data_IF_192257450519
#
_entry.id   IF_192257450519
#
_cell.length_a   1.000
_cell.length_b   1.000
_cell.length_c   1.000
_cell.angle_alpha   90.00
_cell.angle_beta   90.00
_cell.angle_gamma   90.00
#
_symmetry.space_group_name_H-M   'P 1'
#
loop_
_entity.id
_entity.type
_entity.pdbx_description
1 polymer ?
#
# COMPACT_ATOMS: atom_id res chain seq x y z
N UNK A 1 -5.65 -0.43 12.38
CA UNK A 1 -6.84 -0.82 11.43
C UNK A 1 -6.77 -2.15 10.47
N UNK A 2 -7.60 -2.89 10.82
CA UNK A 2 -7.36 -3.99 9.31
C UNK A 2 -8.39 -4.73 9.17
N UNK A 3 -8.32 -4.72 7.69
CA UNK A 3 -9.10 -5.23 6.92
C UNK A 3 -9.53 -6.87 7.10
N UNK A 4 -10.42 -7.42 7.07
CA UNK A 4 -10.47 -8.89 7.53
C UNK A 4 -10.79 -9.91 6.61
N UNK A 5 -11.32 -8.95 5.02
CA UNK A 5 -11.39 -10.42 4.27
C UNK A 5 -10.43 -9.85 2.96
N UNK A 6 -11.00 -9.28 1.69
CA UNK A 6 -10.16 -9.34 0.27
C UNK A 6 -10.22 -8.00 0.00
N UNK A 7 -10.22 -6.68 1.30
CA UNK A 7 -9.75 -5.22 0.63
C UNK A 7 -10.71 -4.68 0.79
N UNK A 8 -10.95 -3.56 0.19
CA UNK A 8 -12.34 -2.46 0.22
C UNK A 8 -13.51 -2.56 1.24
N UNK A 9 -12.85 -3.04 2.46
CA UNK A 9 -14.07 -2.97 3.75
C UNK A 9 -14.45 -1.60 3.98
N UNK A 10 -14.11 -0.53 3.70
CA UNK A 10 -14.20 0.93 4.20
C UNK A 10 -12.95 0.99 5.44
N UNK A 11 -11.89 0.79 5.22
CA UNK A 11 -10.66 0.76 6.22
C UNK A 11 -10.52 2.78 6.61
N UNK A 12 -10.50 3.26 5.38
CA UNK A 12 -10.08 4.65 5.49
C UNK A 12 -11.07 5.56 6.59
N UNK A 13 -12.43 4.86 6.01
CA UNK A 13 -13.60 6.14 6.82
C UNK A 13 -13.33 5.48 8.29
N UNK A 14 -13.00 4.29 9.07
CA UNK A 14 -12.31 3.86 10.37
C UNK A 14 -11.44 4.63 10.40
N UNK A 15 -10.61 4.97 10.02
CA UNK A 15 -9.25 5.47 10.47
C UNK A 15 -9.38 6.93 9.95
N UNK A 16 -10.11 7.66 9.13
CA UNK A 16 -10.85 9.02 9.34
C UNK A 16 -11.44 9.22 10.26
N UNK A 17 -12.36 8.52 10.99
CA UNK A 17 -12.75 8.86 12.54
C UNK A 17 -11.82 8.59 13.26
N UNK A 18 -10.93 7.56 13.45
CA UNK A 18 -10.37 7.58 14.62
C UNK A 18 -9.23 8.44 14.37
N UNK A 19 -8.78 9.17 13.80
CA UNK A 19 -7.66 9.69 13.67
C UNK A 19 -8.07 11.61 14.24
N UNK A 20 -9.28 11.74 14.21
CA UNK A 20 -10.02 13.15 14.41
C UNK A 20 -9.06 13.16 16.14
N UNK A 21 -9.46 12.01 17.14
CA UNK A 21 -8.50 11.93 18.27
C UNK A 21 -6.93 11.43 18.13
N UNK A 22 -6.23 11.20 16.80
CA UNK A 22 -5.41 10.86 17.32
C UNK A 22 -4.12 11.59 16.25
N UNK A 23 -3.00 11.54 17.52
CA UNK A 23 -1.72 12.74 17.48
C UNK A 23 -0.43 11.95 16.29
N UNK A 24 -1.28 10.60 15.88
CA UNK A 24 -0.19 9.89 14.68
C UNK A 24 -0.57 9.37 13.68
N UNK A 25 -0.84 9.08 12.37
CA UNK A 25 -1.32 8.17 11.85
C UNK A 25 -0.66 7.54 10.72
N UNK A 26 -0.52 6.30 11.26
CA UNK A 26 0.79 5.64 10.29
C UNK A 26 0.25 4.77 9.05
N UNK A 27 0.65 4.51 7.84
CA UNK A 27 0.56 3.85 6.88
C UNK A 27 1.57 2.83 6.74
N UNK A 28 1.48 1.60 7.48
CA UNK A 28 2.64 0.29 7.41
C UNK A 28 2.79 -0.62 6.37
N UNK A 29 2.28 -0.63 4.94
CA UNK A 29 2.31 -1.67 4.08
C UNK A 29 1.65 -1.66 3.00
N UNK A 30 1.94 -1.78 2.01
CA UNK A 30 1.09 -2.01 0.57
C UNK A 30 2.24 -0.78 0.18
N UNK A 31 1.72 -0.23 -1.11
CA UNK A 31 1.85 1.09 -1.86
C UNK A 31 1.05 1.63 -2.63
N UNK A 32 0.67 2.38 -3.57
CA UNK A 32 0.15 2.95 -4.71
C UNK A 32 -1.21 2.25 -5.10
N UNK A 33 -0.67 0.96 -5.09
CA UNK A 33 -1.92 -0.15 -5.64
C UNK A 33 -3.48 -0.13 -4.62
N UNK A 34 -3.37 0.12 -3.42
CA UNK A 34 -4.53 0.52 -2.82
C UNK A 34 -4.69 1.90 -2.88
N UNK A 35 -6.20 2.35 -3.05
CA UNK A 35 -6.67 3.60 -3.04
C UNK A 35 -7.98 3.69 -1.58
N UNK A 36 -7.68 4.82 -0.91
CA UNK A 36 -8.70 5.24 0.22
C UNK A 36 -9.00 6.36 -0.19
N UNK A 37 -10.52 6.42 -0.69
CA UNK A 37 -11.53 7.50 -0.79
C UNK A 37 -11.96 8.11 0.72
N UNK A 38 -11.35 9.33 0.73
CA UNK A 38 -12.05 10.04 1.76
C UNK A 38 -13.22 10.96 1.08
N UNK A 39 -14.03 11.51 2.09
CA UNK A 39 -14.80 12.82 1.52
C UNK A 39 -14.28 13.99 2.67
N UNK A 40 -13.48 14.96 2.68
CA UNK A 40 -13.21 15.68 3.78
C UNK A 40 -13.47 17.11 3.28
N UNK A 41 -14.07 17.65 4.31
CA UNK A 41 -14.78 19.47 3.63
C UNK A 41 -15.46 19.23 2.14
N UNK A 42 -16.16 18.34 2.35
CA UNK A 42 -17.30 18.41 1.33
C UNK A 42 -16.40 17.72 -0.22
N UNK A 43 -14.91 18.03 -0.07
CA UNK A 43 -13.95 17.55 -1.32
C UNK A 43 -13.94 15.71 -1.47
N UNK A 44 -13.64 15.35 -2.47
CA UNK A 44 -13.34 13.85 -2.09
C UNK A 44 -12.07 13.94 -2.71
N UNK A 45 -11.21 13.14 -1.90
CA UNK A 45 -9.72 12.95 -1.97
C UNK A 45 -9.47 10.96 -2.15
N UNK A 46 -8.60 10.71 -3.03
CA UNK A 46 -8.33 9.66 -3.29
C UNK A 46 -6.70 9.49 -2.86
N UNK A 47 -6.84 9.09 -1.73
CA UNK A 47 -5.35 8.64 -1.51
C UNK A 47 -4.97 7.24 -1.52
N UNK A 48 -3.30 7.59 -1.87
CA UNK A 48 -3.09 5.96 -2.36
C UNK A 48 -1.65 5.79 -1.24
N UNK A 49 -0.84 6.89 -0.86
CA UNK A 49 0.23 6.80 -0.40
C UNK A 49 0.45 7.62 1.22
N UNK A 50 -0.30 8.73 1.22
CA UNK A 50 -0.13 9.44 2.57
C UNK A 50 -1.75 8.53 3.42
N UNK A 51 -1.22 8.38 4.31
CA UNK A 51 -2.03 8.12 5.34
C UNK A 51 -3.50 9.21 5.83
N UNK A 52 -4.40 8.55 6.14
CA UNK A 52 -5.90 8.94 5.74
C UNK A 52 -5.83 10.00 6.70
N UNK A 53 -5.44 9.93 7.95
CA UNK A 53 -5.32 10.05 9.60
C UNK A 53 -4.53 11.98 9.38
N UNK A 54 -3.83 11.98 8.08
CA UNK A 54 -3.14 13.42 7.54
C UNK A 54 -3.96 15.06 7.89
N UNK A 55 -5.40 13.83 6.80
CA UNK A 55 -6.58 15.04 6.40
C UNK A 55 -7.21 15.72 8.08
N UNK A 56 -7.04 15.43 8.70
CA UNK A 56 -7.64 15.98 9.92
C UNK A 56 -6.78 17.71 9.87
N UNK A 57 -5.78 17.60 9.52
CA UNK A 57 -5.21 18.94 9.72
C UNK A 57 -3.87 19.09 10.82
N UNK A 58 -4.34 18.18 11.82
CA UNK A 58 -3.25 18.10 12.71
C UNK A 58 -2.95 16.58 13.21
N UNK A 59 -3.28 15.69 12.86
CA UNK A 59 -2.20 14.56 12.74
C UNK A 59 -1.12 14.18 12.05
N UNK A 60 0.10 13.91 12.23
CA UNK A 60 0.94 13.55 11.80
C UNK A 60 1.06 12.21 10.77
N UNK A 61 1.36 12.36 9.97
CA UNK A 61 0.98 11.22 8.71
C UNK A 61 2.40 10.25 8.54
N UNK A 62 2.30 9.10 9.13
CA UNK A 62 3.78 8.60 9.12
C UNK A 62 3.83 7.40 7.46
N UNK A 63 4.54 7.36 6.69
CA UNK A 63 4.86 6.40 5.78
C UNK A 63 5.58 5.10 6.32
N UNK A 64 5.08 4.11 6.79
CA UNK A 64 6.29 3.12 7.05
C UNK A 64 6.85 2.04 6.16
N UNK A 65 8.18 2.35 6.49
CA UNK A 65 8.96 1.19 5.76
C UNK A 65 8.61 0.20 5.59
N UNK A 66 7.37 -0.53 5.85
CA UNK A 66 6.59 -1.81 5.26
C UNK A 66 5.92 -1.57 3.59
N UNK A 67 6.09 0.27 3.70
CA UNK A 67 5.43 0.56 2.03
C UNK A 67 6.37 0.66 1.23
N UNK A 68 6.03 0.29 0.25
CA UNK A 68 6.66 -0.06 -1.29
C UNK A 68 6.34 1.74 -1.83
N UNK A 69 7.45 2.36 -2.08
CA UNK A 69 6.76 4.13 -2.41
C UNK A 69 7.02 4.10 -4.12
N UNK A 70 6.48 4.87 -4.60
CA UNK A 70 6.06 5.26 -5.64
C UNK A 70 6.69 7.20 -5.40
N UNK A 71 7.88 7.72 -5.49
CA UNK A 71 7.75 8.87 -5.45
C UNK A 71 7.16 10.14 -6.45
N UNK A 72 6.75 9.24 -7.99
CA UNK A 72 6.07 10.78 -8.39
C UNK A 72 4.44 10.54 -7.88
N UNK A 73 3.49 8.81 -7.65
CA UNK A 73 2.12 9.49 -7.01
C UNK A 73 2.36 10.10 -5.67
N UNK A 74 3.30 9.64 -5.32
CA UNK A 74 3.36 10.60 -3.45
C UNK A 74 3.39 11.89 -3.85
N UNK A 75 4.06 12.44 -5.00
CA UNK A 75 4.66 14.32 -5.24
C UNK A 75 3.17 14.55 -5.68
N UNK A 76 2.36 13.81 -6.56
CA UNK A 76 0.84 14.35 -6.66
C UNK A 76 0.43 14.18 -5.89
N UNK A 77 0.01 13.48 -5.24
CA UNK A 77 -0.66 13.62 -3.75
C UNK A 77 -0.47 15.05 -2.77
N UNK A 78 0.95 14.99 -2.54
CA UNK A 78 1.59 16.25 -1.70
C UNK A 78 0.98 17.59 -2.44
N UNK A 79 1.31 17.38 -3.88
CA UNK A 79 0.76 18.59 -4.18
C UNK A 79 -0.78 19.10 -4.43
N UNK A 80 -1.69 18.09 -4.82
CA UNK A 80 -2.86 18.16 -4.53
C UNK A 80 -3.55 18.59 -3.12
N UNK A 81 -2.82 17.91 -1.98
CA UNK A 81 -3.23 18.13 -0.35
C UNK A 81 -2.83 19.78 -0.31
N UNK A 82 -1.67 20.20 -0.67
CA UNK A 82 -1.34 21.64 -0.92
C UNK A 82 -1.96 22.74 -1.20
N UNK A 83 -2.68 22.38 -2.30
CA UNK A 83 -3.57 22.94 -3.11
C UNK A 83 -4.68 23.17 -2.68
N UNK A 84 -5.30 22.22 -1.59
CA UNK A 84 -6.58 22.52 -0.90
C UNK A 84 -6.65 22.89 0.51
N UNK A 85 -4.89 23.42 0.60
CA UNK A 85 -4.96 23.92 2.15
C UNK A 85 -4.29 23.39 3.58
N UNK A 86 -3.95 21.92 2.94
CA UNK A 86 -3.43 21.53 3.77
C UNK A 86 -1.93 21.42 4.15
N UNK A 87 -1.68 21.28 5.64
CA UNK A 87 0.15 22.21 5.95
C UNK A 87 0.79 20.39 5.60
N UNK A 88 0.89 19.65 4.47
CA UNK A 88 1.85 18.45 4.11
C UNK A 88 3.06 18.44 4.59
N UNK A 89 4.18 19.99 4.91
CA UNK A 89 5.41 20.08 5.02
C UNK A 89 5.76 20.15 6.46
N UNK A 90 4.51 20.57 7.28
CA UNK A 90 4.46 20.02 8.67
C UNK A 90 4.07 18.32 9.26
N UNK A 91 3.05 18.02 8.62
CA UNK A 91 2.64 16.56 8.48
C UNK A 91 3.30 15.59 8.27
N UNK A 92 3.72 16.06 7.24
CA UNK A 92 3.98 14.58 6.38
C UNK A 92 5.41 14.33 6.82
N UNK A 93 5.50 12.56 7.16
CA UNK A 93 6.62 11.95 7.89
C UNK A 93 7.35 10.48 6.98
N UNK A 94 7.98 10.61 6.31
CA UNK A 94 8.64 9.42 5.31
C UNK A 94 9.86 8.19 6.56
N UNK A 95 9.47 7.07 6.13
CA UNK A 95 10.66 6.19 6.38
C UNK A 95 12.35 6.72 5.40
N UNK A 96 13.05 6.61 6.34
CA UNK A 96 14.42 6.22 5.37
C UNK A 96 14.12 5.31 4.43
N UNK A 97 13.73 3.82 5.56
CA UNK A 97 13.74 2.76 5.18
C UNK A 97 12.54 1.74 4.20
N UNK A 98 12.06 3.34 3.78
CA UNK A 98 10.72 2.85 2.74
C UNK A 98 12.00 2.37 1.11
N UNK A 99 11.10 1.41 0.69
CA UNK A 99 11.62 1.09 -0.70
C UNK A 99 10.99 1.93 -1.45
N UNK A 100 11.65 2.29 -2.48
CA UNK A 100 11.84 2.70 -3.67
C UNK A 100 10.96 1.93 -5.21
N UNK A 101 9.57 2.79 -5.67
CA UNK A 101 9.39 1.83 -6.99
C UNK A 101 9.78 2.45 -7.78
N UNK A 102 10.91 2.10 -9.07
CA UNK A 102 11.08 2.36 -10.22
C UNK A 102 10.20 2.06 -11.33
N UNK A 103 10.49 2.56 -12.31
CA UNK A 103 9.69 2.50 -14.03
C UNK A 103 9.89 0.68 -14.13
N UNK A 104 10.76 0.21 -14.37
CA UNK A 104 11.31 -0.76 -14.34
C UNK A 104 10.79 -2.23 -13.80
N UNK A 105 10.14 -1.71 -12.40
CA UNK A 105 9.59 -2.79 -11.33
C UNK A 105 7.81 -2.63 -12.49
N UNK A 106 7.13 -1.56 -12.79
CA UNK A 106 5.77 -1.38 -13.20
C UNK A 106 6.00 -2.68 -15.00
N UNK A 107 7.33 -2.50 -15.18
CA UNK A 107 7.64 -3.36 -16.79
C UNK A 107 7.51 -4.96 -16.58
N UNK A 108 8.45 -4.64 -15.05
CA UNK A 108 8.49 -6.46 -15.14
C UNK A 108 7.39 -6.91 -14.45
N UNK A 109 6.27 -6.16 -13.21
CA UNK A 109 4.80 -6.72 -13.11
C UNK A 109 3.99 -7.04 -14.36
N UNK A 110 4.00 -6.26 -15.32
CA UNK A 110 3.09 -6.41 -16.45
C UNK A 110 3.68 -7.64 -17.34
N UNK A 111 5.00 -7.84 -17.45
CA UNK A 111 5.84 -8.94 -18.17
C UNK A 111 5.68 -10.03 -17.71
N UNK A 112 5.43 -10.79 -16.36
CA UNK A 112 5.18 -11.63 -15.50
C UNK A 112 4.16 -12.14 -15.58
N UNK A 113 2.54 -11.10 -15.50
CA UNK A 113 1.65 -11.17 -15.98
C UNK A 113 1.35 -12.26 -17.34
N UNK A 114 2.16 -11.45 -18.10
CA UNK A 114 1.95 -12.13 -19.63
C UNK A 114 2.69 -13.60 -19.70
N UNK A 115 3.86 -13.99 -19.07
CA UNK A 115 3.96 -14.74 -18.91
C UNK A 115 3.30 -16.37 -17.69
N UNK A 116 2.48 -15.68 -17.19
CA UNK A 116 1.88 -16.38 -16.74
C UNK A 116 0.46 -16.67 -17.17
N UNK A 117 0.00 -16.45 -18.27
CA UNK A 117 -0.68 -16.80 -19.50
C UNK A 117 -2.45 -16.71 -18.45
N UNK A 118 -2.64 -18.12 -18.86
CA UNK A 118 -3.74 -18.66 -17.94
C UNK A 118 -4.15 -18.15 -16.59
N UNK A 119 -2.62 -18.09 -15.89
CA UNK A 119 -2.54 -18.16 -14.35
C UNK A 119 -2.68 -17.04 -13.46
N UNK A 120 -2.80 -16.09 -14.35
CA UNK A 120 -3.10 -14.72 -14.36
C UNK A 120 -3.49 -14.51 -12.65
N UNK A 121 -2.54 -13.81 -11.94
CA UNK A 121 -2.94 -13.18 -10.56
C UNK A 121 -4.02 -12.13 -10.80
N UNK A 122 -3.52 -11.27 -11.86
CA UNK A 122 -4.68 -10.39 -11.85
C UNK A 122 -3.88 -8.91 -11.20
N UNK A 123 -2.65 -8.41 -11.13
CA UNK A 123 -2.36 -7.81 -10.17
C UNK A 123 -2.51 -6.35 -10.89
N UNK A 124 -1.73 -5.10 -10.53
CA UNK A 124 -2.17 -3.85 -10.93
C UNK A 124 -1.33 -2.86 -12.03
N UNK A 125 -0.03 -4.12 -12.12
CA UNK A 125 0.73 -3.44 -13.03
C UNK A 125 1.65 -2.30 -12.66
N UNK A 126 1.58 -1.93 -11.13
CA UNK A 126 1.89 -1.06 -10.49
C UNK A 126 3.40 -1.29 -9.81
N UNK A 127 3.82 -2.34 -10.14
CA UNK A 127 5.09 -3.17 -10.03
C UNK A 127 5.13 -3.57 -8.31
N UNK A 128 4.31 -3.49 -7.68
CA UNK A 128 4.38 -3.63 -5.71
C UNK A 128 4.94 -4.91 -5.71
N UNK A 129 4.42 -6.19 -6.25
CA UNK A 129 5.55 -7.65 -6.03
C UNK A 129 6.88 -7.30 -6.78
N UNK A 130 7.23 -6.78 -7.65
CA UNK A 130 8.52 -6.61 -8.23
C UNK A 130 9.80 -5.72 -7.23
N UNK A 131 9.17 -4.76 -6.50
CA UNK A 131 9.60 -4.02 -5.49
C UNK A 131 9.52 -5.00 -4.02
N UNK A 132 8.62 -5.38 -3.63
CA UNK A 132 9.22 -6.35 -2.89
C UNK A 132 9.92 -7.72 -2.89
N UNK A 133 9.73 -8.37 -4.13
CA UNK A 133 11.08 -9.39 -4.60
C UNK A 133 12.21 -8.82 -4.21
N UNK A 134 12.72 -7.41 -4.24
CA UNK A 134 14.18 -6.55 -4.93
C UNK A 134 14.30 -6.79 -3.16
N UNK A 135 13.23 -6.42 -2.36
CA UNK A 135 13.42 -6.16 -1.03
C UNK A 135 13.95 -7.12 -0.29
N UNK A 136 13.34 -8.54 -0.45
CA UNK A 136 13.60 -9.64 0.17
C UNK A 136 14.81 -10.77 -0.51
N UNK A 137 15.32 -9.89 -1.56
CA UNK A 137 16.38 -10.31 -2.24
C UNK A 137 17.78 -9.61 -2.02
N UNK A 138 17.35 -8.43 -1.11
CA UNK A 138 18.11 -6.99 -0.76
C UNK A 138 18.96 -6.69 -2.02
N UNK A 139 18.25 -6.21 -2.70
CA UNK A 139 19.07 -5.57 -3.66
C UNK A 139 17.28 -4.16 -4.49
N UNK A 140 17.38 -3.88 -3.63
CA UNK A 140 16.09 -2.93 -3.13
C UNK A 140 16.52 -1.61 -2.77
N UNK A 141 16.33 -0.59 -3.50
CA UNK A 141 16.86 0.83 -3.31
C UNK A 141 15.42 1.39 -2.25
N UNK A 142 16.20 2.03 -1.39
CA UNK A 142 15.33 2.48 -0.48
C UNK A 142 15.08 3.95 -0.36
N UNK A 143 14.94 4.71 0.11
CA UNK A 143 14.37 6.17 0.83
C UNK A 143 15.99 7.12 0.89
N UNK A 144 16.83 6.32 1.61
CA UNK A 144 17.91 6.61 2.57
C UNK A 144 18.81 6.63 1.39
N UNK A 145 19.33 5.57 0.40
CA UNK A 145 20.07 5.45 -0.77
C UNK A 145 19.65 6.39 -1.95
N UNK A 146 19.08 7.23 -1.82
CA UNK A 146 18.56 8.06 -3.07
C UNK A 146 19.75 9.45 -2.36
N UNK A 147 20.27 9.28 -1.52
CA UNK A 147 21.02 10.49 -1.20
C UNK A 147 22.21 9.85 -0.74
N UNK A 148 22.31 9.07 -1.03
CA UNK A 148 24.09 8.53 -1.18
C UNK A 148 24.74 8.49 -2.03
N UNK A 149 25.98 8.82 -1.63
CA UNK A 149 27.41 8.99 -3.45
C UNK A 149 26.86 7.69 -3.97
N UNK A 150 26.57 6.32 -3.69
CA UNK A 150 26.59 5.21 -4.87
C UNK A 150 25.09 5.50 -5.58
N UNK A 151 23.94 6.03 -5.14
CA UNK A 151 23.25 6.13 -5.43
C UNK A 151 23.05 5.73 -7.05
N UNK A 152 23.84 6.76 -7.92
CA UNK A 152 24.28 6.66 -9.29
C UNK A 152 24.35 5.14 -9.99
N UNK A 153 25.49 4.66 -9.31
CA UNK A 153 25.86 3.42 -9.51
C UNK A 153 25.09 2.18 -8.88
N UNK A 154 24.52 2.29 -8.17
CA UNK A 154 23.34 1.14 -7.80
C UNK A 154 22.40 0.95 -8.74
N UNK A 155 21.60 1.63 -8.92
CA UNK A 155 20.46 2.22 -9.89
C UNK A 155 20.99 1.68 -11.27
N UNK A 156 22.37 2.17 -11.99
CA UNK A 156 22.78 1.55 -12.88
C UNK A 156 22.67 0.47 -12.61
N UNK A 157 23.46 -0.46 -12.08
CA UNK A 157 23.50 -1.68 -11.86
C UNK A 157 21.78 -2.73 -11.90
N UNK A 158 20.84 -2.11 -10.76
CA UNK A 158 19.81 -2.56 -10.98
C UNK A 158 18.86 -2.49 -12.12
N UNK A 159 19.19 -1.47 -12.94
CA UNK A 159 18.31 -0.93 -14.08
C UNK A 159 18.57 -2.10 -15.37
N UNK A 160 20.39 -2.49 -15.28
CA UNK A 160 20.92 -3.57 -16.62
C UNK A 160 20.03 -4.85 -15.75
N UNK A 161 20.62 -5.05 -15.06
CA UNK A 161 19.86 -6.50 -14.46
C UNK A 161 18.30 -6.25 -14.74
N UNK A 162 17.26 -5.54 -14.70
CA UNK A 162 16.37 -5.72 -14.70
C UNK A 162 15.84 -5.67 -16.26
N UNK A 163 16.49 -4.83 -17.09
CA UNK A 163 16.62 -5.06 -18.57
C UNK A 163 16.52 -6.49 -18.93
N UNK A 164 17.97 -7.21 -18.65
CA UNK A 164 18.30 -8.95 -18.35
C UNK A 164 16.77 -9.86 -18.33
N UNK A 165 16.43 -9.46 -17.36
CA UNK A 165 15.24 -9.63 -16.59
C UNK A 165 13.64 -9.68 -17.46
N UNK A 166 13.73 -8.36 -18.23
CA UNK A 166 12.68 -7.85 -18.65
C UNK A 166 12.85 -8.29 -20.45
N UNK A 167 14.01 -8.78 -20.81
CA UNK A 167 14.19 -9.69 -22.05
C UNK A 167 14.19 -10.89 -22.00
N UNK A 168 13.83 -11.33 -21.20
CA UNK A 168 13.94 -12.70 -20.40
C UNK A 168 12.17 -13.43 -20.93
N UNK A 169 11.47 -12.80 -19.89
CA UNK A 169 10.30 -12.33 -19.55
C UNK A 169 9.02 -11.75 -21.09
N UNK A 170 9.56 -11.13 -21.34
CA UNK A 170 8.92 -10.24 -22.55
C UNK A 170 10.66 -9.91 -23.77
N UNK A 171 10.59 -10.79 -24.96
CA UNK A 171 11.93 -10.94 -25.37
C UNK A 171 11.22 -9.95 -26.67
N UNK A 172 9.96 -9.84 -27.01
CA UNK A 172 9.65 -9.00 -28.60
C UNK A 172 9.26 -7.71 -27.71
N UNK A 173 9.77 -7.47 -26.71
CA UNK A 173 9.67 -6.03 -26.41
C UNK A 173 10.84 -5.38 -26.14
N UNK A 174 11.34 -4.47 -26.78
CA UNK A 174 12.61 -3.12 -26.23
C UNK A 174 12.14 -2.33 -25.06
N UNK A 175 12.57 -2.30 -24.07
CA UNK A 175 12.16 -2.10 -23.16
C UNK A 175 13.98 -0.97 -23.08
N UNK A 176 13.91 -0.80 -23.88
CA UNK A 176 15.44 -0.27 -23.49
C UNK A 176 15.24 1.41 -23.75
N UNK A 177 14.53 2.20 -24.25
CA UNK A 177 13.86 3.69 -24.80
C UNK A 177 13.30 3.93 -23.18
N UNK A 178 12.34 3.54 -22.82
CA UNK A 178 11.45 3.42 -21.86
C UNK A 178 11.82 3.60 -20.41
N UNK A 179 13.25 2.83 -20.14
CA UNK A 179 13.97 2.28 -19.45
C UNK A 179 15.41 3.01 -19.31
N UNK A 180 15.56 4.38 -19.97
CA UNK A 180 16.66 5.07 -20.20
C UNK A 180 17.01 5.24 -18.90
N UNK A 181 18.41 5.04 -18.61
CA UNK A 181 19.37 5.39 -17.22
C UNK A 181 19.35 6.64 -17.04
N UNK A 182 19.83 7.64 -17.79
CA UNK A 182 19.69 8.78 -17.66
C UNK A 182 18.77 9.73 -17.54
N UNK A 183 17.87 9.28 -17.93
CA UNK A 183 16.42 9.84 -17.39
C UNK A 183 15.82 9.64 -16.18
N UNK A 184 15.98 8.68 -15.80
CA UNK A 184 15.59 7.71 -15.03
C UNK A 184 16.35 8.59 -13.55
N UNK A 185 17.60 8.44 -13.59
CA UNK A 185 18.24 9.14 -12.42
C UNK A 185 18.41 10.03 -12.59
N UNK A 186 17.89 11.10 -13.55
CA UNK A 186 17.69 12.29 -13.28
C UNK A 186 16.43 12.79 -12.70
N UNK A 187 15.36 12.31 -13.21
CA UNK A 187 13.67 11.68 -12.52
C UNK A 187 13.80 11.96 -10.80
N UNK A 188 15.07 10.81 -10.52
CA UNK A 188 14.82 9.97 -9.22
C UNK A 188 15.73 10.90 -8.50
N UNK A 189 16.55 12.31 -8.72
CA UNK A 189 17.26 12.74 -7.99
C UNK A 189 16.49 14.32 -7.67
N UNK A 190 15.70 14.33 -8.43
CA UNK A 190 14.61 15.51 -8.59
C UNK A 190 13.70 15.15 -7.52
N UNK A 191 13.32 13.80 -7.92
CA UNK A 191 12.37 13.68 -6.14
C UNK A 191 12.61 13.16 -5.21
N UNK A 192 14.20 13.09 -5.33
CA UNK A 192 14.62 13.16 -3.79
C UNK A 192 15.01 14.23 -3.43
N UNK A 193 15.14 15.44 -4.29
CA UNK A 193 15.10 16.54 -3.34
C UNK A 193 13.98 17.03 -2.87
N UNK A 194 12.79 16.72 -3.95
CA UNK A 194 11.65 17.47 -3.34
C UNK A 194 11.23 16.27 -2.29
N UNK A 195 11.09 15.37 -1.69
CA UNK A 195 11.01 14.60 -0.62
C UNK A 195 11.90 14.94 0.29
N UNK A 196 13.34 15.47 0.13
CA UNK A 196 14.00 15.27 1.61
C UNK A 196 13.80 15.97 3.07
N UNK A 197 12.60 17.08 2.72
CA UNK A 197 12.28 17.83 4.19
C UNK A 197 11.05 16.35 4.95
N UNK A 198 10.79 15.54 4.07
CA UNK A 198 9.53 14.55 4.62
C UNK A 198 10.53 13.34 5.61
N UNK A 199 11.66 12.86 5.06
CA UNK A 199 12.28 11.86 5.21
C UNK A 199 13.03 11.53 6.60
N UNK A 200 12.97 10.63 7.69
CA UNK A 200 13.00 10.48 8.67
C UNK A 200 13.38 9.12 9.16
N UNK A 201 14.31 8.79 10.44
CA UNK A 201 13.71 8.16 11.38
C UNK A 201 12.46 7.63 12.12
N UNK A 202 11.51 7.23 11.29
CA UNK A 202 10.15 7.17 12.00
C UNK A 202 10.38 6.27 13.35
N UNK A 203 11.15 4.88 13.23
CA UNK A 203 11.08 4.34 14.49
C UNK A 203 11.16 5.43 15.82
N UNK A 204 12.33 5.94 15.81
CA UNK A 204 12.73 6.87 16.78
C UNK A 204 11.29 7.80 16.88
N UNK A 205 10.86 8.69 16.25
CA UNK A 205 9.94 9.28 15.95
C UNK A 205 8.29 8.79 16.57
N UNK A 206 7.96 7.10 16.74
CA UNK A 206 6.68 6.64 16.28
C UNK A 206 7.16 5.96 18.15
N UNK A 207 8.06 5.65 18.54
CA UNK A 207 8.80 5.39 20.19
C UNK A 207 8.45 7.00 20.70
N UNK A 208 9.16 7.67 20.57
CA UNK A 208 8.90 8.89 21.31
C UNK A 208 7.35 9.22 21.50
N UNK A 209 6.54 8.92 20.17
CA UNK A 209 5.36 9.34 20.48
C UNK A 209 4.46 8.73 21.50
N UNK A 210 5.08 7.48 21.59
CA UNK A 210 4.52 6.37 22.65
C UNK A 210 5.29 7.08 24.04
N UNK A 211 6.32 7.63 24.15
CA UNK A 211 6.81 7.41 25.30
C UNK A 211 6.08 8.97 25.75
N UNK A 212 5.68 9.79 24.98
CA UNK A 212 5.14 11.35 24.97
C UNK A 212 3.21 11.39 25.71
N UNK A 213 2.88 9.67 26.18
CA UNK A 213 1.84 9.66 26.39
C UNK A 213 0.88 10.03 24.71
N UNK A 214 1.26 10.42 23.03
CA UNK A 214 0.67 10.34 22.35
C UNK A 214 -0.16 9.46 21.94
N UNK A 215 -1.54 9.53 21.09
CA UNK A 215 -2.29 8.15 20.19
C UNK A 215 -2.03 8.54 19.04
N UNK A 216 -1.25 6.73 18.52
CA UNK A 216 -0.93 6.47 17.36
C UNK A 216 -1.79 6.20 16.84
N UNK A 217 -2.27 5.63 15.40
CA UNK A 217 -2.76 5.02 14.85
C UNK A 217 -2.49 4.60 13.59
N UNK A 218 -2.45 2.93 13.21
CA UNK A 218 -1.98 2.45 12.57
C UNK A 218 -2.97 2.01 11.41
N UNK A 219 -2.99 2.34 10.26
CA UNK A 219 -3.51 2.16 8.59
C UNK A 219 -3.03 0.89 8.36
N UNK A 220 -3.70 -0.26 8.43
CA UNK A 220 -3.44 -1.46 7.53
C UNK A 220 -3.87 -1.20 6.11
N UNK A 221 -3.08 -1.44 4.63
CA UNK A 221 -3.28 -1.82 3.32
C UNK A 221 -3.83 -2.92 3.04
N UNK A 222 -4.92 -2.83 2.00
CA UNK A 222 -5.29 -4.61 2.12
C UNK A 222 -6.01 -5.20 2.76
N UNK A 223 -5.82 -6.22 2.99
CA UNK A 223 -6.67 -7.11 4.33
C UNK A 223 -6.12 -8.23 4.44
N UNK A 224 -6.73 -8.98 5.29
CA UNK A 224 -6.06 -10.80 5.89
C UNK A 224 -5.78 -11.48 4.85
N UNK A 225 -7.48 -11.62 4.02
CA UNK A 225 -7.27 -12.55 2.88
C UNK A 225 -6.41 -12.41 1.79
N UNK A 226 -5.89 -11.28 1.69
CA UNK A 226 -5.02 -11.05 0.49
C UNK A 226 -3.30 -11.18 1.06
N UNK A 227 -2.90 -11.55 2.42
CA UNK A 227 -2.20 -11.62 3.24
C UNK A 227 -0.65 -12.65 2.11
N UNK A 228 0.64 -12.39 2.32
CA UNK A 228 1.08 -13.26 1.44
C UNK A 228 1.16 -14.62 2.43
N UNK A 229 1.54 -14.55 3.55
CA UNK A 229 1.55 -16.00 3.70
C UNK A 229 0.31 -16.77 4.28
N UNK A 230 -0.77 -16.20 4.86
CA UNK A 230 -1.83 -16.40 5.06
C UNK A 230 -3.46 -16.02 4.56
N UNK A 231 -2.87 -15.07 3.44
CA UNK A 231 -3.92 -15.13 2.48
C UNK A 231 -4.24 -16.82 1.55
N UNK A 232 -4.86 -16.35 0.33
CA UNK A 232 -5.69 -17.16 -0.16
C UNK A 232 -4.50 -17.12 -1.50
N UNK A 233 -3.34 -17.60 -0.97
CA UNK A 233 -2.21 -18.05 -2.37
C UNK A 233 -2.51 -18.83 -3.29
N UNK A 234 -2.38 -18.61 -4.94
CA UNK A 234 -1.60 -17.73 -5.00
C UNK A 234 -1.85 -16.20 -5.24
N UNK A 235 -3.00 -15.85 -5.16
CA UNK A 235 -4.25 -14.66 -5.08
C UNK A 235 -4.05 -13.81 -4.23
N UNK A 236 -2.75 -13.14 -3.57
CA UNK A 236 -2.73 -12.32 -2.46
C UNK A 236 -2.05 -10.88 -2.96
N UNK A 237 -1.56 -9.93 -2.16
CA UNK A 237 -0.59 -9.09 -2.52
C UNK A 237 1.04 -9.44 -2.06
N UNK A 238 1.87 -8.79 -2.69
CA UNK A 238 3.07 -9.39 -2.03
C UNK A 238 3.63 -8.68 -0.54
N UNK A 239 2.73 -8.60 0.10
CA UNK A 239 2.93 -7.75 1.46
C UNK A 239 2.26 -8.54 2.51
N UNK A 240 2.05 -8.29 4.03
CA UNK A 240 1.43 -8.94 5.27
C UNK A 240 0.62 -8.16 5.70
N UNK A 241 -0.54 -7.43 5.06
CA UNK A 241 -1.88 -6.74 5.78
C UNK A 241 -2.18 -7.21 7.33
N UNK A 242 -1.71 -8.08 7.85
CA UNK A 242 -1.39 -8.98 8.67
C UNK A 242 -0.88 -7.78 10.22
N UNK A 243 -1.72 -7.91 11.29
CA UNK A 243 -0.43 -7.91 12.44
C UNK A 243 0.80 -7.36 12.62
N UNK A 244 1.32 -8.67 11.94
CA UNK A 244 2.74 -9.32 11.85
C UNK A 244 3.53 -8.20 10.57
N UNK A 245 2.52 -7.57 9.42
CA UNK A 245 2.80 -6.89 8.51
C UNK A 245 3.05 -4.95 9.42
N UNK A 246 2.12 -4.79 10.04
CA UNK A 246 1.99 -3.66 11.04
C UNK A 246 3.38 -3.24 11.94
N UNK A 247 3.89 -4.36 12.48
CA UNK A 247 5.40 -4.60 13.03
C UNK A 247 6.55 -4.21 12.62
N UNK A 248 6.57 -5.19 11.61
CA UNK A 248 7.62 -5.13 10.53
C UNK A 248 7.55 -3.63 10.04
N UNK A 249 6.23 -3.25 9.66
CA UNK A 249 6.12 -2.06 9.13
C UNK A 249 6.60 -0.65 9.63
N UNK A 250 6.42 -0.76 11.01
CA UNK A 250 6.44 0.08 11.57
C UNK A 250 8.25 0.34 12.42
N UNK A 251 8.03 -0.90 12.47
CA UNK A 251 9.16 -1.22 14.13
C UNK A 251 8.53 -0.93 15.57
N UNK A 252 7.76 -0.70 15.20
CA UNK A 252 7.03 -0.71 16.84
C UNK A 252 6.88 -2.07 17.58
N UNK A 253 6.46 -3.11 18.56
CA UNK A 253 6.95 -4.01 19.23
C UNK A 253 5.61 -4.14 19.68
N UNK A 254 5.07 -5.72 19.71
CA UNK A 254 4.13 -6.66 19.90
C UNK A 254 3.23 -5.68 21.30
N UNK A 255 4.37 -5.66 22.15
CA UNK A 255 3.68 -4.34 23.21
C UNK A 255 3.11 -3.21 23.67
N UNK A 256 3.11 -2.79 22.50
CA UNK A 256 2.87 -1.16 21.74
C UNK A 256 1.76 -1.19 20.90
N UNK A 257 1.14 -2.39 21.27
CA UNK A 257 -0.18 -2.52 20.12
C UNK A 257 -0.93 -2.24 21.18
N UNK A 258 -2.09 -1.39 21.52
CA UNK A 258 -3.17 -1.74 21.94
C UNK A 258 -4.57 -2.61 21.50
N UNK A 259 -5.34 -1.48 20.72
CA UNK A 259 -6.13 -2.22 20.13
C UNK A 259 -6.10 -2.79 19.04
N UNK A 260 -7.17 -3.72 18.21
CA UNK A 260 -6.75 -3.89 16.84
C UNK A 260 -8.61 -4.25 16.90
N UNK A 261 -8.72 -3.56 15.71
CA UNK A 261 -9.94 -3.04 15.17
C UNK A 261 -9.90 -3.61 13.55
N UNK A 262 -10.57 -4.41 13.74
CA UNK A 262 -10.77 -5.89 12.55
C UNK A 262 -12.13 -4.59 11.56
N UNK A 263 -11.93 -4.62 10.52
CA UNK A 263 -12.89 -3.46 9.50
C UNK A 263 -14.06 -4.82 8.78
N UNK A 264 -14.95 -4.77 8.71
CA UNK A 264 -15.62 -5.76 7.55
C UNK A 264 -16.75 -5.14 6.69
N UNK A 265 -17.58 -5.72 5.96
CA UNK A 265 -18.60 -5.04 5.46
C UNK A 265 -20.06 -6.15 5.80
N UNK A 266 -21.06 -6.41 6.06
CA UNK A 266 -22.72 -6.54 6.04
C UNK A 266 -22.45 -7.78 4.84
N UNK A 267 -21.79 -7.59 3.83
CA UNK A 267 -21.19 -8.95 3.16
C UNK A 267 -19.62 -9.02 2.62
N UNK A 268 -19.80 -9.56 1.65
CA UNK A 268 -17.77 -9.78 1.06
C UNK A 268 -18.34 -9.14 -0.26
N UNK A 269 -16.91 -8.90 -0.48
CA UNK A 269 -16.66 -8.49 -1.71
C UNK A 269 -14.77 -8.49 -2.16
N UNK A 270 -14.81 -8.97 -3.58
CA UNK A 270 -13.27 -9.62 -3.62
C UNK A 270 -13.14 -8.71 -4.94
N UNK A 271 -11.65 -8.32 -5.31
CA UNK A 271 -11.29 -8.24 -6.72
C UNK A 271 -10.34 -8.67 -7.29
N UNK A 272 -10.65 -9.49 -8.41
CA UNK A 272 -9.80 -10.28 -9.54
C UNK A 272 -9.78 -12.39 -8.79
N UNK A 273 -8.91 -12.46 -9.23
CA UNK A 273 -9.38 -14.25 -9.58
C UNK A 273 -8.96 -14.71 -8.03
N UNK A 274 -9.30 -16.02 -8.32
CA UNK A 274 -8.69 -17.07 -6.72
C UNK A 274 -10.24 -17.34 -6.47
N UNK A 275 -10.28 -18.01 -4.87
CA UNK A 275 -11.47 -18.77 -4.40
C UNK A 275 -12.24 -17.79 -3.67
N UNK A 276 -13.65 -17.85 -3.76
CA UNK A 276 -14.21 -16.92 -2.84
C UNK A 276 -16.21 -17.70 -3.18
N UNK A 277 -15.89 -18.44 -1.74
CA UNK A 277 -16.16 -19.59 -1.22
C UNK A 277 -17.92 -19.04 -0.83
N UNK A 278 -18.27 -18.05 -0.37
CA UNK A 278 -19.63 -16.98 -0.68
C UNK A 278 -20.02 -16.20 -1.97
N UNK A 279 -19.26 -16.85 -2.96
CA UNK A 279 -19.93 -15.50 -4.29
C UNK A 279 -20.94 -16.02 -4.73
N UNK A 280 -21.61 -15.31 -5.16
CA UNK A 280 -23.35 -15.31 -5.43
C UNK A 280 -23.16 -14.63 -7.20
N UNK A 281 -23.74 -15.63 -7.72
CA UNK A 281 -23.06 -15.69 -9.36
C UNK A 281 -24.98 -14.98 -9.73
N UNK A 282 -25.56 -14.76 -8.85
CA UNK A 282 -27.18 -14.51 -9.27
C UNK A 282 -27.63 -13.27 -9.40
N UNK A 283 -28.83 -12.52 -9.32
CA UNK A 283 -29.37 -11.32 -9.69
C UNK A 283 -29.02 -10.87 -8.20
N UNK A 284 -28.83 -11.74 -7.06
CA UNK A 284 -28.62 -10.88 -5.65
C UNK A 284 -27.03 -10.68 -5.66
N UNK A 285 -26.49 -11.75 -5.75
CA UNK A 285 -24.93 -10.70 -5.96
C UNK A 285 -24.81 -9.66 -6.95
N UNK A 286 -25.78 -9.62 -8.03
CA UNK A 286 -25.72 -8.38 -8.98
C UNK A 286 -26.11 -7.16 -8.02
N UNK A 287 -27.41 -7.78 -7.73
CA UNK A 287 -27.88 -6.46 -6.70
C UNK A 287 -27.08 -5.88 -5.64
N UNK A 288 -26.37 -6.59 -4.72
CA UNK A 288 -25.58 -5.97 -3.57
C UNK A 288 -24.29 -5.47 -4.60
N UNK A 289 -23.90 -5.69 -5.85
CA UNK A 289 -23.36 -4.43 -6.40
C UNK A 289 -23.43 -3.39 -6.86
N UNK A 290 -24.50 -3.47 -7.61
CA UNK A 290 -25.28 -1.85 -7.93
C UNK A 290 -25.39 -0.86 -7.00
N UNK A 291 -26.06 -1.46 -5.81
CA UNK A 291 -26.50 -0.91 -4.18
C UNK A 291 -25.56 -0.46 -3.56
N UNK A 292 -24.21 -1.50 -3.47
CA UNK A 292 -23.13 -0.93 -2.43
C UNK A 292 -21.99 -0.24 -3.70
N UNK A 293 -22.17 -0.33 -4.66
CA UNK A 293 -21.49 0.54 -5.45
C UNK A 293 -19.66 -0.40 -5.50
N UNK A 294 -20.12 -1.35 -5.83
CA UNK A 294 -19.16 -2.50 -5.56
C UNK A 294 -18.23 -2.41 -7.22
N UNK A 295 -17.09 -1.61 -7.19
CA UNK A 295 -16.41 -1.14 -8.27
C UNK A 295 -15.03 -1.19 -7.60
N UNK A 296 -14.16 -1.21 -8.77
CA UNK A 296 -12.60 -1.17 -7.99
C UNK A 296 -12.73 0.59 -8.61
N UNK A 297 -12.16 1.39 -7.21
CA UNK A 297 -11.74 2.91 -7.35
C UNK A 297 -10.65 3.39 -8.50
N UNK A 298 -9.58 2.01 -8.20
CA UNK A 298 -8.48 2.92 -9.51
C UNK A 298 -9.11 2.15 -10.97
N UNK A 299 -9.63 1.33 -10.97
CA UNK A 299 -9.94 0.12 -12.49
C UNK A 299 -11.14 0.18 -13.15
N UNK A 300 -11.96 0.96 -12.06
CA UNK A 300 -13.18 0.69 -12.71
C UNK A 300 -14.21 -0.71 -12.11
N UNK A 301 -13.29 -1.62 -11.99
CA UNK A 301 -13.33 -3.14 -12.37
C UNK A 301 -14.43 -3.79 -11.68
N UNK A 302 -16.09 -4.25 -11.97
CA UNK A 302 -17.10 -5.03 -10.80
C UNK A 302 -15.99 -5.65 -10.30
N UNK A 303 -16.35 -5.59 -8.81
CA UNK A 303 -16.12 -6.22 -7.76
C UNK A 303 -17.40 -7.90 -7.55
N UNK A 304 -16.43 -8.75 -7.45
CA UNK A 304 -17.61 -10.13 -7.42
C UNK A 304 -17.56 -10.23 -5.88
N UNK A 305 -19.20 -10.01 -5.52
CA UNK A 305 -19.87 -10.03 -4.11
C UNK A 305 -20.45 -11.54 -3.48
N UNK A 306 -20.71 -11.42 -2.35
CA UNK A 306 -21.33 -12.65 -2.01
C UNK A 306 -21.70 -12.15 -0.30
N UNK A 307 -21.94 -13.35 -0.05
CA UNK A 307 -22.67 -13.67 1.64
C UNK A 307 -21.29 -13.03 2.49
N UNK A 308 -21.31 -12.94 3.53
CA UNK A 308 -20.78 -12.94 4.56
C UNK A 308 -20.43 -14.03 5.06
N UNK A 309 -18.44 -14.15 5.08
CA UNK A 309 -18.45 -15.62 5.71
C UNK A 309 -17.88 -15.22 7.11
N UNK A 310 -18.54 -15.89 7.77
CA UNK A 310 -18.16 -15.91 9.40
C UNK A 310 -17.06 -17.08 9.64
N UNK A 311 -16.91 -18.02 9.18
CA UNK A 311 -15.87 -19.10 9.28
C UNK A 311 -14.44 -18.21 8.93
N UNK A 312 -14.17 -17.54 8.00
CA UNK A 312 -13.04 -16.57 7.30
C UNK A 312 -13.22 -15.66 8.48
N UNK A 313 -13.96 -14.53 8.81
CA UNK A 313 -14.00 -14.25 10.18
C UNK A 313 -13.27 -14.58 11.14
N UNK A 314 -13.61 -15.57 11.93
CA UNK A 314 -13.20 -16.11 13.34
C UNK A 314 -11.80 -16.75 12.86
N UNK A 315 -11.39 -16.81 11.55
CA UNK A 315 -9.93 -16.85 10.96
C UNK A 315 -9.59 -15.94 11.22
N UNK A 316 -9.78 -14.25 10.34
CA UNK A 316 -9.03 -13.16 10.60
C UNK A 316 -9.11 -12.65 12.37
N UNK A 317 -10.15 -12.92 13.06
CA UNK A 317 -10.22 -12.63 14.20
C UNK A 317 -8.54 -13.24 15.03
N UNK A 318 -8.56 -14.64 14.62
CA UNK A 318 -7.64 -15.41 15.46
C UNK A 318 -6.20 -14.76 15.08
N UNK A 319 -6.00 -14.76 13.92
CA UNK A 319 -4.74 -14.29 13.45
C UNK A 319 -4.54 -12.64 13.72
N UNK A 320 -5.12 -12.17 14.10
CA UNK A 320 -4.50 -10.73 13.86
C UNK A 320 -4.99 -10.51 15.28
N UNK A 321 -5.61 -11.32 16.24
CA UNK A 321 -5.57 -10.82 17.72
C UNK A 321 -6.80 -9.43 17.73
N UNK A 322 -7.96 -9.36 16.81
CA UNK A 322 -8.92 -8.67 17.09
C UNK A 322 -9.87 -8.19 18.25
N UNK A 323 -9.23 -6.94 18.84
CA UNK A 323 -10.13 -6.35 20.50
C UNK A 323 -11.52 -6.29 19.76
N UNK A 324 -11.78 -5.83 18.81
CA UNK A 324 -13.15 -5.22 18.32
C UNK A 324 -13.44 -5.11 16.43
N UNK A 325 -14.41 -5.19 16.34
CA UNK A 325 -15.14 -4.99 14.92
C UNK A 325 -15.85 -3.83 14.58
#
# INVERSE_FOLDING_TARGET
VIGCFYGDEGKGKVIDYLAADADVAVRCTGGDNAGHTIKANGVKYAMHLIPSGLLSGHTIGVIGNGVVLNPQVLLEEINNLKEHGYDVDKYLKISDKTHVIFPYHSKLDVALEKVRKAKKIGTTGKGIGPSYCDKYERSGIRMEDLYAPDFKERLKEQTELKLALLKVYDPETDYTKELDFDKMFAEYSDYAAQLEPYVCDIITLLHKALEDDKKVVVEGAQATLLDIDFGSYPYVTSSNPTIGGILTGTGLSASDIGNVYGVIKAYSSRVGEGPYVTELLDATGDRIRELGHEYGTTTGRPRRCGWLDLVTLKYAKRLNGLTAL
#
